data_IF_000782536140
#
_entry.id   IF_000782536140
#
_cell.length_a   1.000
_cell.length_b   1.000
_cell.length_c   1.000
_cell.angle_alpha   90.00
_cell.angle_beta   90.00
_cell.angle_gamma   90.00
#
_symmetry.space_group_name_H-M   'P 1'
#
loop_
_entity.id
_entity.type
_entity.pdbx_description
1 polymer ?
#
# COMPACT_ATOMS: atom_id res chain seq x y z
N UNK A 1 0.38 -14.62 14.58
CA UNK A 1 -0.04 -14.89 12.97
C UNK A 1 0.74 -14.11 11.91
N UNK A 2 1.05 -14.66 10.85
CA UNK A 2 1.86 -14.15 9.74
C UNK A 2 0.54 -13.21 8.57
N UNK A 3 0.49 -12.31 8.41
CA UNK A 3 -0.71 -12.00 7.50
C UNK A 3 0.07 -12.22 6.15
N UNK A 4 -1.24 -13.76 6.28
CA UNK A 4 -1.72 -14.44 5.00
C UNK A 4 -1.45 -12.87 3.74
N UNK A 5 -0.80 -13.10 3.09
CA UNK A 5 -0.74 -11.84 2.07
C UNK A 5 -1.82 -12.02 1.21
N UNK A 6 -3.34 -13.14 1.37
CA UNK A 6 -4.72 -13.29 0.89
C UNK A 6 -5.16 -12.39 1.42
N UNK A 7 -5.25 -12.36 3.21
CA UNK A 7 -6.07 -10.93 3.77
C UNK A 7 -5.20 -9.87 3.69
N UNK A 8 -4.01 -9.37 3.14
CA UNK A 8 -3.23 -7.87 2.88
C UNK A 8 -4.06 -7.79 1.49
N UNK A 9 -4.44 -8.75 0.48
CA UNK A 9 -5.18 -8.00 -0.65
C UNK A 9 -6.35 -8.04 -0.33
N UNK A 10 -7.53 -8.94 0.25
CA UNK A 10 -8.84 -8.29 0.75
C UNK A 10 -8.68 -7.40 1.07
N UNK A 11 -7.83 -6.77 2.13
CA UNK A 11 -7.93 -5.58 2.97
C UNK A 11 -7.79 -4.36 1.79
N UNK A 12 -6.64 -4.84 1.26
CA UNK A 12 -6.79 -3.51 0.09
C UNK A 12 -7.79 -3.04 -1.34
N UNK A 13 -8.67 -4.37 -1.07
CA UNK A 13 -9.45 -4.95 -1.88
C UNK A 13 -10.53 -3.68 -1.41
N UNK A 14 -10.95 -4.02 -0.32
CA UNK A 14 -12.09 -2.89 0.71
C UNK A 14 -11.53 -1.78 0.81
N UNK A 15 -10.27 -1.30 0.90
CA UNK A 15 -10.06 -0.01 0.80
C UNK A 15 -10.16 0.99 -0.56
N UNK A 16 -9.85 0.21 -1.55
CA UNK A 16 -9.96 0.23 -2.95
C UNK A 16 -12.15 0.04 -3.68
N UNK A 17 -12.30 -0.59 -2.81
CA UNK A 17 -13.57 0.10 -2.67
C UNK A 17 -14.14 0.71 -2.38
N UNK A 18 -13.87 1.37 -0.93
CA UNK A 18 -13.89 2.26 -0.33
C UNK A 18 -14.26 4.47 -1.54
N UNK A 19 -12.74 3.99 -2.41
CA UNK A 19 -11.97 4.80 -2.54
C UNK A 19 -13.17 5.21 -4.50
N UNK A 20 -13.22 3.96 -4.82
CA UNK A 20 -14.58 4.29 -5.38
C UNK A 20 -15.98 4.88 -5.00
N UNK A 21 -15.64 4.30 -3.94
CA UNK A 21 -17.30 5.56 -3.64
C UNK A 21 -17.03 6.83 -3.47
N UNK A 22 -16.03 7.17 -2.99
CA UNK A 22 -15.54 8.69 -2.48
C UNK A 22 -15.03 9.02 -3.67
N UNK A 23 -15.09 8.60 -5.33
CA UNK A 23 -14.81 8.91 -6.33
C UNK A 23 -16.52 9.13 -6.75
N UNK A 24 -17.20 8.50 -6.80
CA UNK A 24 -18.64 8.94 -6.79
C UNK A 24 -19.11 9.81 -6.15
N UNK A 25 -18.29 9.99 -5.07
CA UNK A 25 -19.08 11.55 -4.13
C UNK A 25 -18.43 12.54 -4.60
N UNK A 26 -17.70 12.74 -6.04
CA UNK A 26 -16.89 13.47 -6.53
C UNK A 26 -16.49 14.70 -5.60
N UNK A 27 -15.35 14.10 -4.49
CA UNK A 27 -14.74 14.71 -3.39
C UNK A 27 -13.61 14.97 -3.93
N UNK A 28 -12.61 15.96 -3.67
CA UNK A 28 -12.14 16.71 -4.14
C UNK A 28 -10.94 15.43 -4.46
N UNK A 29 -9.56 15.62 -5.50
CA UNK A 29 -8.32 14.68 -5.79
C UNK A 29 -7.37 14.68 -4.66
N UNK A 30 -7.67 15.86 -3.83
CA UNK A 30 -6.36 16.10 -2.46
C UNK A 30 -6.89 15.08 -1.43
N UNK A 31 -8.16 14.83 -1.25
CA UNK A 31 -8.75 14.10 -0.33
C UNK A 31 -7.90 12.58 -0.83
N UNK A 32 -9.02 12.39 -1.82
CA UNK A 32 -8.51 11.35 -2.62
C UNK A 32 -7.37 10.80 -2.57
N UNK A 33 -6.10 11.42 -2.55
CA UNK A 33 -4.88 11.28 -2.27
C UNK A 33 -4.44 11.17 -1.29
N UNK A 34 -4.71 11.94 -0.26
CA UNK A 34 -4.65 11.97 1.52
C UNK A 34 -5.64 10.35 1.84
N UNK A 35 -6.62 10.08 1.53
CA UNK A 35 -6.64 8.81 1.65
C UNK A 35 -6.04 7.18 1.15
N UNK A 36 -6.04 7.60 0.12
CA UNK A 36 -5.27 6.65 -0.52
C UNK A 36 -3.94 6.61 0.17
N UNK A 37 -2.77 7.55 0.37
CA UNK A 37 -1.66 7.59 1.27
C UNK A 37 -1.56 7.40 2.54
N UNK A 38 -2.64 7.67 3.62
CA UNK A 38 -3.04 6.94 4.84
C UNK A 38 -3.70 5.36 4.65
N UNK A 39 -4.02 4.65 3.49
CA UNK A 39 -4.75 3.61 4.09
C UNK A 39 -4.05 2.67 2.93
N UNK A 40 -3.01 2.91 1.29
CA UNK A 40 -2.20 1.99 1.00
C UNK A 40 -1.17 1.97 1.13
N UNK A 41 -0.52 3.36 1.31
CA UNK A 41 0.86 3.29 1.34
C UNK A 41 1.24 3.61 3.23
N UNK A 42 0.16 3.61 3.91
CA UNK A 42 0.90 3.72 5.45
C UNK A 42 0.63 2.50 6.10
N UNK A 43 -0.90 1.75 6.05
CA UNK A 43 -1.32 0.38 7.38
C UNK A 43 -1.63 -0.95 6.64
N UNK A 44 -1.72 -0.72 5.37
CA UNK A 44 -2.04 -2.02 4.58
C UNK A 44 -0.93 -2.48 3.98
N UNK A 45 -0.09 -1.75 3.32
CA UNK A 45 0.98 -2.80 2.43
C UNK A 45 2.35 -2.89 3.05
N UNK A 46 2.72 -1.12 3.49
CA UNK A 46 4.07 -0.89 4.56
C UNK A 46 4.34 -1.39 6.28
N UNK A 47 3.54 -1.63 6.74
CA UNK A 47 3.17 -2.22 8.27
C UNK A 47 3.51 -3.60 8.04
N UNK A 48 3.08 -4.78 7.00
CA UNK A 48 3.23 -5.42 6.82
C UNK A 48 3.86 -6.19 5.87
N UNK A 49 4.22 -5.42 4.14
CA UNK A 49 4.78 -5.97 3.51
C UNK A 49 6.15 -6.77 3.24
N UNK A 50 7.14 -6.26 4.62
CA UNK A 50 8.37 -7.06 5.22
C UNK A 50 7.89 -8.46 5.48
N UNK A 51 6.90 -8.74 6.11
CA UNK A 51 6.34 -10.34 6.22
C UNK A 51 5.50 -11.05 5.04
N UNK A 52 5.24 -10.27 4.40
CA UNK A 52 4.14 -11.27 3.26
C UNK A 52 4.84 -11.02 2.55
N UNK A 53 5.50 -10.22 1.95
CA UNK A 53 6.68 -10.09 0.25
C UNK A 53 7.41 -11.71 -0.04
N UNK A 54 8.49 -11.54 1.32
CA UNK A 54 8.95 -13.00 0.78
C UNK A 54 8.25 -14.02 1.19
N UNK A 55 6.61 -14.10 1.37
CA UNK A 55 6.02 -15.38 1.32
C UNK A 55 5.02 -14.95 -0.14
N UNK A 56 5.37 -13.81 -0.88
CA UNK A 56 4.48 -13.70 -2.08
C UNK A 56 4.75 -14.65 -3.25
N UNK A 57 3.52 -14.97 -3.86
CA UNK A 57 3.99 -15.60 -5.36
C UNK A 57 3.98 -14.29 -6.61
N UNK A 58 4.72 -14.66 -7.43
CA UNK A 58 4.45 -13.50 -8.31
C UNK A 58 2.69 -12.97 -8.86
N UNK A 59 2.67 -13.65 -8.95
CA UNK A 59 0.61 -13.61 -9.01
C UNK A 59 -0.35 -13.02 -8.15
N UNK A 60 0.53 -12.91 -6.88
CA UNK A 60 0.15 -12.02 -6.06
C UNK A 60 0.06 -10.43 -5.55
N UNK A 61 1.39 -10.54 -6.14
CA UNK A 61 2.30 -9.05 -6.50
C UNK A 61 2.29 -8.32 -7.62
N UNK A 62 1.45 -9.20 -8.52
CA UNK A 62 0.84 -8.80 -9.96
C UNK A 62 -0.53 -8.14 -9.59
N UNK A 63 -1.27 -9.52 -8.49
CA UNK A 63 -3.14 -8.30 -8.07
C UNK A 63 -2.42 -7.27 -7.22
N UNK A 64 -1.55 -7.46 -6.59
CA UNK A 64 -1.12 -6.02 -6.08
C UNK A 64 -1.25 -4.81 -6.24
N UNK A 65 -0.20 -5.16 -7.44
CA UNK A 65 0.06 -3.67 -8.35
C UNK A 65 -0.97 -3.46 -9.20
N UNK A 66 -2.35 -4.55 -9.81
CA UNK A 66 -3.38 -3.99 -10.68
C UNK A 66 -4.50 -2.81 -9.61
N UNK A 67 -4.20 -3.11 -7.68
CA UNK A 67 -4.84 -2.23 -7.64
C UNK A 67 -4.06 -1.00 -7.33
N UNK A 68 -3.06 -0.78 -7.11
CA UNK A 68 -2.19 0.26 -7.40
C UNK A 68 -2.14 1.25 -8.46
N UNK A 69 -2.07 0.25 -9.89
CA UNK A 69 -2.50 1.47 -11.33
C UNK A 69 -3.91 1.94 -11.43
N UNK A 70 -4.83 0.76 -10.63
CA UNK A 70 -6.39 1.21 -10.62
C UNK A 70 -6.75 2.90 -9.60
N UNK A 71 -5.93 2.59 -8.93
CA UNK A 71 -5.58 3.64 -8.27
C UNK A 71 -5.26 5.18 -8.36
N UNK A 72 -3.93 4.97 -9.46
CA UNK A 72 -3.55 5.92 -10.16
C UNK A 72 -4.07 6.38 -11.66
N UNK A 73 -5.35 5.83 -12.25
CA UNK A 73 -6.21 5.86 -12.55
C UNK A 73 -7.25 6.76 -12.07
N UNK A 74 -7.86 6.14 -10.78
CA UNK A 74 -8.51 7.26 -9.94
C UNK A 74 -8.31 8.99 -9.83
N UNK A 75 -6.74 8.61 -9.54
CA UNK A 75 -6.66 9.94 -9.11
C UNK A 75 -5.45 10.81 -9.69
N UNK A 76 -5.91 10.25 -10.94
CA UNK A 76 -4.79 10.59 -12.00
C UNK A 76 -3.03 11.42 -11.19
N UNK A 77 -2.45 10.62 -10.44
CA UNK A 77 -1.42 10.45 -10.40
C UNK A 77 -0.53 9.14 -10.52
N UNK A 78 0.92 9.31 -10.02
CA UNK A 78 1.50 8.23 -10.35
C UNK A 78 2.03 7.41 -8.71
N UNK A 79 1.93 6.66 -8.62
CA UNK A 79 1.77 6.02 -7.35
C UNK A 79 3.00 4.92 -7.48
N UNK A 80 3.40 4.92 -6.31
CA UNK A 80 4.75 3.77 -6.13
C UNK A 80 4.60 2.72 -6.47
N UNK A 81 4.99 1.95 -7.02
CA UNK A 81 5.01 0.18 -7.55
C UNK A 81 4.91 -0.27 -6.25
N UNK A 82 4.75 -2.12 -6.14
CA UNK A 82 4.91 -2.68 -5.11
C UNK A 82 6.49 -3.24 -4.32
N UNK A 83 7.13 -2.43 -5.16
CA UNK A 83 8.33 -3.07 -5.16
C UNK A 83 8.92 -1.79 -4.32
N UNK A 84 8.37 -0.55 -5.07
CA UNK A 84 8.95 1.07 -4.24
C UNK A 84 8.79 0.82 -3.11
N UNK A 85 7.42 0.51 -3.04
CA UNK A 85 6.66 0.72 -0.98
C UNK A 85 7.60 -0.46 -0.70
N UNK A 86 8.23 -1.59 -0.93
CA UNK A 86 9.29 -2.79 -0.32
C UNK A 86 10.17 -1.73 0.09
N UNK A 87 11.04 -1.32 -1.12
CA UNK A 87 12.09 -0.85 -1.07
C UNK A 87 12.15 0.52 -0.43
N UNK A 88 11.47 1.24 -0.09
CA UNK A 88 11.13 2.44 0.85
C UNK A 88 10.87 1.95 2.74
N UNK A 89 10.31 1.07 2.69
CA UNK A 89 9.90 0.68 3.67
C UNK A 89 11.12 -0.20 4.28
N UNK A 90 12.04 -0.80 3.97
CA UNK A 90 13.23 -1.78 4.19
C UNK A 90 14.26 -0.49 4.26
N UNK A 91 14.02 0.51 3.68
CA UNK A 91 15.06 1.99 3.38
C UNK A 91 14.60 2.73 5.15
N UNK A 92 13.36 2.97 5.57
CA UNK A 92 13.22 3.33 6.50
C UNK A 92 13.01 2.41 8.06
N UNK A 93 13.07 1.25 7.93
CA UNK A 93 13.55 0.27 8.92
C UNK A 93 14.64 0.53 9.37
N UNK A 94 15.75 0.24 8.18
CA UNK A 94 17.30 0.29 8.20
C UNK A 94 17.89 1.69 8.79
N UNK A 95 16.69 2.86 8.53
CA UNK A 95 16.89 4.09 8.83
C UNK A 95 16.83 4.45 10.53
N UNK A 96 15.56 3.84 10.87
CA UNK A 96 15.15 3.81 12.07
C UNK A 96 16.07 2.78 13.00
N UNK A 97 16.51 1.64 12.50
CA UNK A 97 17.56 1.16 13.52
C UNK A 97 18.86 2.17 13.87
N UNK A 98 19.64 2.45 12.65
CA UNK A 98 20.48 3.47 13.03
C UNK A 98 20.41 4.35 13.79
N UNK A 99 19.03 5.02 13.60
CA UNK A 99 18.89 6.23 14.50
C UNK A 99 18.18 6.19 16.04
N UNK A 100 18.36 4.53 16.04
CA UNK A 100 17.56 4.24 17.52
C UNK A 100 18.69 4.93 18.81
N UNK A 101 18.03 5.86 19.54
CA UNK A 101 19.39 5.75 20.59
C UNK A 101 19.82 4.78 21.66
N UNK A 102 18.87 3.67 21.39
CA UNK A 102 18.93 3.14 22.66
C UNK A 102 19.80 1.61 22.47
N UNK A 103 21.29 2.09 22.02
CA UNK A 103 22.30 1.58 22.39
C UNK A 103 23.61 1.73 22.88
#
# INVERSE_FOLDING_TARGET
GTPNIKNVIKKAQQRMFFLRQLRKLKLPKELLIQFYRGMIASAVICTSITVWFGSATRQDRHRLQRVIRTAEKAITTNLPSVEDLYTARVKKRAVKIFTDPSH
#
